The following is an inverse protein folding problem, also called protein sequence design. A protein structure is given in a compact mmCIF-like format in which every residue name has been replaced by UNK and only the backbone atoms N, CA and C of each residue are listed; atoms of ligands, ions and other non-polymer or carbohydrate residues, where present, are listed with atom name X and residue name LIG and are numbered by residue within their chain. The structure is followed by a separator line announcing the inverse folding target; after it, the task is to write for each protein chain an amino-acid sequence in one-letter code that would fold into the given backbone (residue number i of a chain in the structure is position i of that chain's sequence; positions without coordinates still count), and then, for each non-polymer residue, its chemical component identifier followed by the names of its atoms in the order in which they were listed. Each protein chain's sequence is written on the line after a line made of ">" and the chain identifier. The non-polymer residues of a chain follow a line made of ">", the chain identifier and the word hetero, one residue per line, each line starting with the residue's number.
data_IF_344500185389
#
_entry.id   IF_344500185389
#
_cell.length_a   1.000
_cell.length_b   1.000
_cell.length_c   1.000
_cell.angle_alpha   90.00
_cell.angle_beta   90.00
_cell.angle_gamma   90.00
#
_symmetry.space_group_name_H-M   'P 1'
#
loop_
_entity.id
_entity.type
_entity.pdbx_description
1 polymer ?
#
# COMPACT_ATOMS: atom_id res chain seq x y z
N UNK A 1 8.35 -13.31 -16.66
CA UNK A 1 8.89 -14.58 -15.50
C UNK A 1 7.69 -14.38 -14.44
N UNK A 2 7.65 -15.67 -13.70
CA UNK A 2 6.52 -16.40 -12.42
C UNK A 2 6.52 -15.13 -11.64
N UNK A 3 7.26 -14.17 -11.13
CA UNK A 3 7.47 -12.92 -10.34
C UNK A 3 6.22 -12.10 -10.56
N UNK A 4 6.62 -11.65 -12.15
CA UNK A 4 5.90 -10.78 -12.57
C UNK A 4 4.51 -11.05 -12.66
N UNK A 5 4.06 -12.39 -12.95
CA UNK A 5 2.66 -12.53 -13.18
C UNK A 5 1.93 -13.00 -11.77
N UNK A 6 2.60 -13.03 -10.65
CA UNK A 6 2.00 -13.11 -9.01
C UNK A 6 1.80 -11.68 -8.84
N UNK A 7 3.06 -10.59 -8.81
CA UNK A 7 2.77 -9.26 -8.84
C UNK A 7 1.52 -8.97 -9.38
N UNK A 8 1.57 -8.91 -10.58
CA UNK A 8 0.19 -8.19 -11.65
C UNK A 8 -0.62 -8.62 -11.03
N UNK A 9 -0.91 -9.79 -10.99
CA UNK A 9 -2.43 -10.80 -10.19
C UNK A 9 -2.70 -10.11 -8.76
N UNK A 10 -1.74 -10.44 -8.23
CA UNK A 10 -2.23 -9.44 -6.44
C UNK A 10 -2.36 -7.67 -6.96
N UNK A 11 -1.99 -7.06 -7.84
CA UNK A 11 -2.09 -5.69 -8.03
C UNK A 11 -3.48 -5.93 -8.24
N UNK A 12 -4.09 -6.16 -9.27
CA UNK A 12 -5.45 -6.72 -9.95
C UNK A 12 -6.23 -6.61 -8.55
N UNK A 13 -6.36 -7.58 -8.13
CA UNK A 13 -7.07 -8.09 -6.99
C UNK A 13 -7.33 -7.08 -5.71
N UNK A 14 -5.97 -6.34 -5.55
CA UNK A 14 -5.94 -5.49 -4.57
C UNK A 14 -6.63 -3.97 -5.27
N UNK A 15 -6.64 -3.74 -6.15
CA UNK A 15 -7.84 -2.81 -6.84
C UNK A 15 -8.99 -3.26 -7.01
N UNK A 16 -9.20 -4.40 -7.00
CA UNK A 16 -10.93 -4.91 -7.16
C UNK A 16 -10.81 -4.85 -5.61
N UNK A 17 -10.27 -4.85 -4.71
CA UNK A 17 -10.55 -4.66 -3.24
C UNK A 17 -10.45 -3.95 -2.73
N UNK A 18 -10.23 -3.11 -3.10
CA UNK A 18 -10.25 -1.48 -2.68
C UNK A 18 -11.28 -0.71 -3.30
N UNK A 19 -11.30 -0.74 -4.91
CA UNK A 19 -12.56 -0.32 -5.40
C UNK A 19 -13.82 -0.95 -4.64
N UNK A 20 -14.34 -1.97 -4.20
CA UNK A 20 -15.40 -2.57 -3.27
C UNK A 20 -15.47 -2.11 -1.91
N UNK A 21 -14.71 -2.76 -1.20
CA UNK A 21 -14.36 -2.42 0.20
C UNK A 21 -13.88 -1.05 1.06
N UNK A 22 -12.94 -0.18 0.19
CA UNK A 22 -12.71 1.07 0.26
C UNK A 22 -11.78 0.64 1.74
N UNK A 23 -10.88 -0.50 2.07
CA UNK A 23 -10.06 -0.58 3.47
C UNK A 23 -9.69 0.97 4.04
N UNK A 24 -9.89 0.72 5.38
CA UNK A 24 -9.13 1.11 6.25
C UNK A 24 -7.72 1.94 6.05
N UNK A 25 -7.29 0.86 5.50
CA UNK A 25 -5.40 0.85 5.05
C UNK A 25 -5.05 -0.23 4.39
N UNK A 26 -4.03 0.04 3.59
CA UNK A 26 -3.47 -0.77 2.83
C UNK A 26 -2.00 -0.75 3.37
N UNK A 27 -1.46 -2.02 3.30
CA UNK A 27 0.08 -2.20 3.24
C UNK A 27 0.71 -3.34 1.87
N UNK A 28 1.48 -2.43 1.22
CA UNK A 28 2.24 -3.33 0.58
C UNK A 28 3.66 -3.18 0.89
N UNK A 29 4.25 -4.83 0.33
CA UNK A 29 5.32 -4.81 0.57
C UNK A 29 5.90 -5.51 -0.72
N UNK A 30 7.10 -4.63 -0.76
CA UNK A 30 8.16 -5.05 -2.07
C UNK A 30 7.89 -4.18 -3.45
N UNK A 31 8.37 -3.45 -4.06
CA UNK A 31 8.65 -2.65 -4.69
C UNK A 31 7.45 -2.89 -5.67
N UNK A 32 7.59 -4.22 -6.44
CA UNK A 32 7.22 -4.28 -7.58
C UNK A 32 5.47 -5.05 -7.33
N UNK A 33 5.74 -5.29 -5.84
CA UNK A 33 4.25 -5.49 -5.71
C UNK A 33 3.42 -3.67 -5.38
N UNK A 34 3.92 -3.46 -4.86
CA UNK A 34 3.50 -2.00 -4.48
C UNK A 34 3.18 -0.74 -6.41
N UNK A 35 3.95 -0.85 -7.04
CA UNK A 35 3.87 -0.36 -8.74
C UNK A 35 2.83 -1.24 -9.26
N UNK A 36 2.78 -2.43 -9.03
CA UNK A 36 1.87 -3.40 -9.89
C UNK A 36 0.14 -2.93 -9.65
N UNK A 37 0.16 -3.16 -8.13
CA UNK A 37 -1.44 -2.39 -7.18
C UNK A 37 -1.65 -0.82 -7.59
N UNK A 38 -0.36 -0.32 -8.13
CA UNK A 38 -1.02 1.23 -8.11
C UNK A 38 -1.24 1.37 -9.97
N UNK A 39 -0.14 0.24 -10.75
CA UNK A 39 -1.17 0.45 -12.26
C UNK A 39 -2.21 0.05 -12.09
N UNK A 40 -2.64 -0.82 -11.54
CA UNK A 40 -4.23 -1.78 -11.30
C UNK A 40 -5.20 -0.43 -11.48
N UNK A 41 -4.87 0.17 -10.03
CA UNK A 41 -5.69 1.61 -9.87
C UNK A 41 -4.94 2.43 -11.01
N UNK A 42 -4.68 2.52 -11.70
CA UNK A 42 -4.63 3.63 -12.30
C UNK A 42 -3.94 4.92 -12.05
N UNK A 43 -3.20 4.62 -10.54
CA UNK A 43 -2.43 5.45 -9.73
C UNK A 43 -1.31 6.29 -10.84
N UNK A 44 -1.34 7.78 -10.72
CA UNK A 44 -0.23 8.79 -11.50
C UNK A 44 0.83 9.19 -10.37
N UNK A 45 0.46 8.99 -9.07
CA UNK A 45 1.43 9.45 -8.44
C UNK A 45 1.22 9.27 -6.62
N UNK A 46 1.79 9.46 -5.40
CA UNK A 46 1.26 9.51 -4.07
C UNK A 46 2.05 10.53 -3.61
N UNK A 47 1.21 10.60 -2.42
CA UNK A 47 1.43 11.83 -1.65
C UNK A 47 1.97 11.41 -0.16
N UNK A 48 3.80 11.25 0.03
CA UNK A 48 4.23 10.88 1.69
C UNK A 48 3.26 11.85 2.76
N UNK A 49 2.60 11.31 3.92
CA UNK A 49 2.59 12.00 4.42
C UNK A 49 2.69 12.13 5.88
N UNK A 50 3.50 10.67 5.82
CA UNK A 50 3.92 10.38 7.83
C UNK A 50 5.10 8.93 7.42
N UNK A 51 6.17 8.98 7.93
CA UNK A 51 7.16 7.95 8.10
C UNK A 51 6.67 6.73 9.53
N UNK A 52 6.20 5.57 9.13
CA UNK A 52 5.40 4.82 10.16
C UNK A 52 6.56 4.03 11.33
N UNK A 53 8.06 3.87 10.36
CA UNK A 53 9.14 2.96 10.76
C UNK A 53 9.71 4.31 9.82
N UNK A 54 11.30 4.36 10.53
CA UNK A 54 12.24 4.58 9.14
C UNK A 54 12.48 3.79 7.73
N UNK A 55 12.46 3.88 6.75
CA UNK A 55 12.29 3.75 5.45
C UNK A 55 10.78 3.27 5.29
N UNK A 56 9.85 3.42 5.56
CA UNK A 56 8.61 2.97 5.82
C UNK A 56 7.56 4.21 5.53
N UNK A 57 7.40 4.39 4.59
CA UNK A 57 6.48 5.85 4.48
C UNK A 57 4.63 5.31 4.63
N UNK A 58 3.70 6.48 5.37
CA UNK A 58 2.51 6.24 4.80
C UNK A 58 2.28 7.27 3.53
N UNK A 59 1.65 6.82 2.58
CA UNK A 59 1.21 7.49 1.58
C UNK A 59 -0.68 7.37 1.29
N UNK A 60 -0.59 8.52 0.15
CA UNK A 60 -2.51 8.81 0.12
C UNK A 60 -2.12 9.14 -1.89
N UNK A 61 -2.79 7.94 -2.17
CA UNK A 61 -3.00 8.09 -3.80
C UNK A 61 -3.17 9.12 -4.25
N UNK A 62 -2.67 9.60 -4.98
CA UNK A 62 -3.85 10.70 -5.91
C UNK A 62 -4.16 10.37 -7.04
N UNK A 63 -5.87 10.17 -6.58
CA UNK A 63 -6.81 9.62 -7.05
C UNK A 63 -8.16 10.23 -6.64
N UNK A 64 -9.15 10.18 -7.48
CA UNK A 64 -10.57 10.91 -6.61
C UNK A 64 -11.18 9.46 -5.81
N UNK A 65 -10.80 8.42 -6.05
CA UNK A 65 -11.23 7.25 -5.88
C UNK A 65 -11.00 6.33 -4.96
N UNK A 66 -9.31 6.57 -4.60
CA UNK A 66 -8.34 6.57 -3.61
C UNK A 66 -7.81 7.02 -2.97
N UNK A 67 -8.03 7.91 -2.77
CA UNK A 67 -7.67 9.23 -2.13
C UNK A 67 -7.70 9.29 -0.26
N UNK A 68 -8.87 8.21 -0.19
CA UNK A 68 -9.16 7.75 1.03
C UNK A 68 -8.30 6.87 1.98
N UNK A 69 -8.00 6.17 1.10
CA UNK A 69 -7.34 4.52 1.61
C UNK A 69 -5.66 5.04 2.27
N UNK A 70 -5.50 5.22 3.32
CA UNK A 70 -3.98 5.25 3.74
C UNK A 70 -3.34 4.49 3.31
N UNK A 71 -2.41 4.14 2.70
CA UNK A 71 -0.98 3.57 2.16
C UNK A 71 -0.01 2.90 3.06
N UNK A 72 0.64 1.95 3.24
CA UNK A 72 2.12 1.57 3.63
C UNK A 72 2.92 1.40 2.91
N UNK A 73 3.75 1.46 2.38
CA UNK A 73 4.67 0.90 1.65
C UNK A 73 6.19 0.53 2.61
N UNK A 74 6.13 -0.97 2.28
CA UNK A 74 7.57 -1.26 2.84
C UNK A 74 8.74 -2.17 1.58
N UNK A 75 9.43 -1.84 1.35
CA UNK A 75 10.45 -2.41 0.79
C UNK A 75 10.96 -3.89 1.04
N UNK A 76 11.01 -4.84 -0.13
CA UNK A 76 10.86 -6.52 0.75
C UNK A 76 11.75 -6.51 1.87
N UNK A 77 13.37 -6.20 1.57
CA UNK A 77 14.59 -6.39 2.98
C UNK A 77 13.95 -5.55 4.27
N UNK A 78 12.88 -4.52 3.98
CA UNK A 78 13.21 -3.23 5.04
C UNK A 78 12.08 -3.56 6.58
N UNK A 79 12.89 -3.00 7.11
CA UNK A 79 12.19 -3.44 8.83
C UNK A 79 12.32 -4.29 9.98
N UNK A 80 11.84 -4.44 10.75
CA UNK A 80 12.02 -5.53 11.75
C UNK A 80 11.10 -6.58 11.79
N UNK A 81 11.17 -7.68 12.68
CA UNK A 81 10.12 -8.79 12.55
C UNK A 81 8.82 -8.71 13.03
N UNK A 82 8.96 -7.12 13.81
CA UNK A 82 7.89 -6.02 14.60
C UNK A 82 6.87 -5.92 13.28
N UNK A 83 8.14 -5.07 12.43
CA UNK A 83 7.39 -3.75 11.09
C UNK A 83 6.00 -3.96 11.13
N UNK A 84 5.56 -5.28 10.79
CA UNK A 84 3.92 -5.34 10.03
C UNK A 84 2.97 -5.29 11.27
N UNK A 85 3.21 -5.87 12.53
CA UNK A 85 2.70 -5.41 13.60
C UNK A 85 2.28 -3.33 13.89
N UNK A 86 3.53 -3.13 13.39
CA UNK A 86 3.50 -1.49 14.45
C UNK A 86 2.44 -1.14 12.76
N UNK A 87 2.79 -1.51 11.47
CA UNK A 87 1.98 -1.13 11.01
C UNK A 87 0.91 -1.11 10.88
N UNK A 88 0.04 -2.35 11.14
CA UNK A 88 -1.20 -2.49 11.07
C UNK A 88 -2.00 -1.50 12.40
N UNK A 89 -1.09 -1.27 13.94
CA UNK A 89 -1.45 -0.56 14.81
C UNK A 89 -1.41 0.97 14.43
N UNK A 90 -0.71 1.03 13.68
CA UNK A 90 -0.89 2.70 13.21
C UNK A 90 -1.97 2.95 12.21
N UNK A 91 -2.69 1.78 11.01
CA UNK A 91 -3.51 2.03 10.28
C UNK A 91 -4.86 1.98 11.14
N UNK A 92 -5.10 0.84 12.05
CA UNK A 92 -5.93 0.91 13.33
C UNK A 92 -6.12 2.77 13.99
N UNK A 93 -4.88 3.25 14.33
CA UNK A 93 -5.15 4.30 15.28
C UNK A 93 -5.68 5.61 14.61
N UNK A 94 -5.41 5.73 13.62
CA UNK A 94 -6.22 6.79 12.88
C UNK A 94 -7.59 6.63 12.53
N UNK A 95 -7.76 7.73 12.73
CA UNK A 95 -8.50 8.37 12.91
C UNK A 95 -9.31 8.87 11.64
N UNK A 96 -10.14 9.23 10.67
CA UNK A 96 -10.75 10.32 9.98
C UNK A 96 -10.36 11.84 10.20
#
# INVERSE_FOLDING_TARGET
>A
GTGEHITRFLGEVTGEICSILQPKGLVLTGGDTAIKAADSMKISGALIKDEVLPGIPCIYFISNKFRDIPVVTKAGAFGDKDSLMKIIEYLKKKKD
#
